data_IF_429363402276
#
_entry.id   IF_429363402276
#
_cell.length_a   1.000
_cell.length_b   1.000
_cell.length_c   1.000
_cell.angle_alpha   90.00
_cell.angle_beta   90.00
_cell.angle_gamma   90.00
#
_symmetry.space_group_name_H-M   'P 1'
#
loop_
_entity.id
_entity.type
_entity.pdbx_description
1 polymer ?
#
# COMPACT_ATOMS: atom_id res chain seq x y z
N UNK A 1 6.85 -6.29 0.05
CA UNK A 1 6.51 -6.12 1.01
C UNK A 1 4.64 -5.63 0.19
N UNK A 2 3.96 -6.49 0.30
CA UNK A 2 2.60 -5.98 0.11
C UNK A 2 1.84 -4.80 0.18
N UNK A 3 1.77 -3.94 -0.53
CA UNK A 3 1.22 -2.41 -0.93
C UNK A 3 0.02 -2.70 -0.87
N UNK A 4 -0.92 -1.29 -1.12
CA UNK A 4 -2.43 -1.36 -0.89
C UNK A 4 -2.76 -2.10 -2.57
N UNK A 5 -2.31 -2.00 -3.51
CA UNK A 5 -2.68 -2.83 -4.65
C UNK A 5 -2.75 -4.72 -4.55
N UNK A 6 -1.70 -4.79 -3.81
CA UNK A 6 -1.58 -6.49 -3.57
C UNK A 6 -2.58 -6.92 -2.58
N UNK A 7 -3.02 -5.80 -1.37
CA UNK A 7 -3.92 -6.07 -0.55
C UNK A 7 -5.19 -6.02 -0.93
N UNK A 8 -5.69 -5.03 -1.81
CA UNK A 8 -6.86 -5.39 -2.30
C UNK A 8 -7.01 -6.17 -3.67
N UNK A 9 -6.15 -6.79 -4.36
CA UNK A 9 -6.03 -8.24 -4.74
C UNK A 9 -6.75 -9.22 -3.90
N UNK A 10 -5.97 -9.29 -2.74
CA UNK A 10 -6.08 -10.44 -2.11
C UNK A 10 -7.52 -10.27 -1.25
N UNK A 11 -7.95 -9.42 -0.50
CA UNK A 11 -8.92 -8.61 -0.74
C UNK A 11 -10.70 -9.13 -1.58
N UNK A 12 -10.21 -8.67 -2.72
CA UNK A 12 -11.28 -9.14 -4.07
C UNK A 12 -11.41 -10.86 -4.09
N UNK A 13 -10.31 -11.35 -3.64
CA UNK A 13 -10.20 -12.65 -3.62
C UNK A 13 -10.67 -13.53 -2.79
N UNK A 14 -10.65 -13.01 -1.73
CA UNK A 14 -11.31 -13.24 -0.48
C UNK A 14 -12.87 -13.21 -0.15
N UNK A 15 -13.62 -12.29 -0.86
CA UNK A 15 -14.55 -11.77 -0.73
C UNK A 15 -15.64 -12.72 -1.22
N UNK A 16 -15.86 -13.11 -2.24
CA UNK A 16 -16.75 -13.85 -2.84
C UNK A 16 -16.63 -15.59 -1.99
N UNK A 17 -15.48 -15.98 -1.27
CA UNK A 17 -15.47 -17.30 -0.51
C UNK A 17 -16.21 -16.95 1.03
N UNK A 18 -15.88 -16.26 1.38
CA UNK A 18 -15.89 -15.88 2.85
C UNK A 18 -17.15 -14.84 3.38
N UNK A 19 -17.58 -13.56 2.30
CA UNK A 19 -18.80 -13.12 2.71
C UNK A 19 -20.56 -14.06 3.28
N UNK A 20 -21.00 -14.19 3.89
CA UNK A 20 -22.08 -14.75 4.28
C UNK A 20 -21.83 -15.95 5.37
N UNK A 21 -20.29 -16.31 5.43
CA UNK A 21 -20.30 -17.48 5.89
C UNK A 21 -19.81 -17.40 7.52
N UNK A 22 -20.05 -18.60 8.00
CA UNK A 22 -19.67 -18.40 9.75
C UNK A 22 -17.98 -18.81 10.42
N UNK A 23 -17.72 -18.08 10.90
CA UNK A 23 -16.39 -18.20 11.70
C UNK A 23 -16.41 -19.24 12.52
N UNK A 24 -16.26 -20.40 12.24
CA UNK A 24 -16.37 -22.08 13.22
C UNK A 24 -15.52 -21.72 13.83
N UNK A 25 -14.28 -21.61 13.35
CA UNK A 25 -12.78 -22.12 14.26
C UNK A 25 -11.48 -21.28 13.69
N UNK A 26 -11.13 -20.56 14.54
CA UNK A 26 -9.06 -20.20 14.69
C UNK A 26 -8.49 -21.23 15.54
N UNK A 27 -8.04 -21.59 14.36
CA UNK A 27 -6.72 -22.33 14.52
C UNK A 27 -5.43 -21.91 14.61
N UNK A 28 -4.87 -21.48 15.54
CA UNK A 28 -3.33 -21.13 15.53
C UNK A 28 -2.42 -21.71 15.68
N UNK A 29 -1.99 -22.07 14.70
CA UNK A 29 -0.90 -23.58 14.20
C UNK A 29 0.59 -23.07 14.70
N UNK A 30 0.99 -21.92 14.67
CA UNK A 30 2.32 -21.20 15.52
C UNK A 30 2.28 -19.71 15.50
N UNK A 31 2.89 -19.94 17.14
CA UNK A 31 2.50 -18.34 17.85
C UNK A 31 3.36 -17.08 16.85
N UNK A 32 4.19 -17.52 16.36
CA UNK A 32 4.83 -16.11 15.26
C UNK A 32 3.89 -16.05 13.94
N UNK A 33 3.06 -15.35 14.20
CA UNK A 33 1.78 -14.58 13.01
C UNK A 33 0.11 -14.30 13.78
N UNK A 34 0.16 -14.73 14.79
CA UNK A 34 -0.64 -14.31 15.81
C UNK A 34 0.01 -12.95 16.77
N UNK A 35 -0.35 -11.56 16.62
CA UNK A 35 -0.48 -10.35 17.64
C UNK A 35 -1.74 -10.79 18.62
N UNK A 36 -1.23 -11.27 19.86
CA UNK A 36 -2.47 -11.51 20.80
C UNK A 36 -3.01 -10.17 20.87
N UNK A 37 -4.45 -10.60 20.40
CA UNK A 37 -5.33 -9.68 20.09
C UNK A 37 -5.63 -9.01 21.41
N UNK A 38 -5.28 -7.41 21.41
CA UNK A 38 -5.22 -6.78 22.51
C UNK A 38 -6.85 -6.95 23.23
N UNK A 39 -7.91 -7.04 22.86
CA UNK A 39 -9.52 -7.00 22.98
C UNK A 39 -10.28 -7.96 23.14
N UNK A 40 -9.85 -9.04 22.20
CA UNK A 40 -10.40 -10.69 23.10
C UNK A 40 -9.86 -11.75 22.26
N UNK A 41 -9.90 -12.91 22.84
CA UNK A 41 -9.86 -14.43 22.40
C UNK A 41 -10.32 -14.57 20.73
N UNK A 42 -9.71 -15.41 20.24
CA UNK A 42 -10.81 -15.68 19.20
C UNK A 42 -12.29 -16.27 18.88
N UNK A 43 -12.13 -17.21 20.29
CA UNK A 43 -13.31 -17.63 20.81
C UNK A 43 -14.64 -16.42 20.75
N UNK A 44 -13.95 -15.60 20.65
CA UNK A 44 -15.28 -14.20 21.00
C UNK A 44 -15.85 -13.74 19.34
N UNK A 45 -15.21 -14.53 18.47
CA UNK A 45 -15.68 -14.30 17.18
C UNK A 45 -16.13 -15.68 16.61
N UNK A 46 -16.62 -16.85 17.53
CA UNK A 46 -16.58 -18.06 17.12
C UNK A 46 -18.49 -18.08 16.58
N UNK A 47 -18.64 -18.37 15.42
CA UNK A 47 -20.24 -18.57 15.35
C UNK A 47 -20.49 -17.25 14.14
N UNK A 48 -19.54 -16.35 14.30
CA UNK A 48 -19.69 -14.96 13.59
C UNK A 48 -19.64 -15.27 12.53
N UNK A 49 -21.02 -14.55 11.78
CA UNK A 49 -21.30 -14.18 10.48
C UNK A 49 -20.16 -12.94 9.98
N UNK A 50 -19.52 -13.48 8.74
CA UNK A 50 -19.06 -12.29 8.00
C UNK A 50 -19.43 -11.64 7.55
N UNK A 51 -20.14 -10.10 7.57
CA UNK A 51 -20.90 -9.44 6.71
C UNK A 51 -20.21 -8.90 5.07
N UNK A 52 -18.63 -8.53 5.54
CA UNK A 52 -18.10 -7.95 4.60
C UNK A 52 -16.48 -8.01 4.92
N UNK A 53 -15.86 -8.33 3.46
CA UNK A 53 -14.29 -7.69 3.58
C UNK A 53 -14.20 -6.76 3.23
N UNK A 54 -13.18 -5.83 4.43
CA UNK A 54 -12.98 -4.18 4.16
C UNK A 54 -11.35 -3.93 4.23
N UNK A 55 -11.09 -2.82 3.65
CA UNK A 55 -9.47 -2.59 3.76
C UNK A 55 -9.50 -1.11 3.89
N UNK A 56 -8.55 -0.42 4.61
CA UNK A 56 -7.88 0.78 4.83
C UNK A 56 -5.98 0.29 4.39
N UNK A 57 -5.46 1.17 3.25
CA UNK A 57 -4.05 0.89 3.09
C UNK A 57 -3.69 -0.23 3.03
N UNK A 58 -2.65 -1.29 3.99
CA UNK A 58 -2.50 -2.02 3.60
C UNK A 58 -2.99 -2.99 4.99
N UNK A 59 -4.03 -2.46 5.50
CA UNK A 59 -4.46 -3.11 6.19
C UNK A 59 -6.39 -4.25 6.33
N UNK A 60 -6.56 -5.39 6.35
CA UNK A 60 -7.75 -5.93 6.22
C UNK A 60 -8.24 -6.26 7.02
N UNK A 61 -9.56 -6.08 7.40
CA UNK A 61 -10.46 -6.73 8.26
C UNK A 61 -11.55 -7.63 7.60
N UNK A 62 -12.43 -8.63 8.81
CA UNK A 62 -13.18 -8.94 8.27
C UNK A 62 -14.53 -8.41 9.01
N UNK A 63 -15.46 -7.67 8.64
CA UNK A 63 -16.81 -7.25 9.17
C UNK A 63 -17.29 -8.16 9.59
N UNK A 64 -17.84 -8.56 10.84
CA UNK A 64 -18.52 -9.66 11.62
C UNK A 64 -20.08 -8.85 12.12
N UNK A 65 -20.91 -9.83 12.43
CA UNK A 65 -21.87 -9.42 13.19
C UNK A 65 -22.07 -9.20 14.86
N UNK A 66 -20.60 -8.93 15.33
CA UNK A 66 -20.25 -9.00 16.54
C UNK A 66 -19.55 -7.52 16.54
N UNK A 67 -19.45 -7.43 17.64
CA UNK A 67 -18.58 -5.51 18.04
C UNK A 67 -16.94 -5.68 17.96
N UNK A 68 -16.85 -7.06 16.76
CA UNK A 68 -15.20 -7.35 17.32
C UNK A 68 -15.07 -7.18 15.18
N UNK A 69 -13.99 -7.56 15.04
CA UNK A 69 -13.54 -7.88 13.97
C UNK A 69 -12.27 -8.58 14.01
N UNK A 70 -12.00 -9.63 12.86
CA UNK A 70 -10.71 -9.97 12.54
C UNK A 70 -10.10 -9.49 11.13
N UNK A 71 -8.83 -8.66 11.73
CA UNK A 71 -8.24 -8.12 11.34
C UNK A 71 -6.57 -9.10 10.49
N UNK A 72 -6.53 -8.67 9.57
CA UNK A 72 -4.98 -9.09 9.15
C UNK A 72 -4.30 -8.01 8.54
N UNK A 73 -2.81 -8.35 8.71
CA UNK A 73 -1.51 -7.29 8.05
C UNK A 73 -0.49 -8.59 7.00
N UNK A 74 -0.48 -8.37 6.20
CA UNK A 74 0.36 -9.81 5.26
C UNK A 74 1.87 -9.30 5.49
N UNK A 75 2.53 -8.16 6.10
CA UNK A 75 3.88 -8.08 6.40
C UNK A 75 4.30 -7.68 5.23
N UNK A 76 5.60 -8.60 5.19
CA UNK A 76 6.41 -8.75 4.37
C UNK A 76 6.40 -10.15 3.32
N UNK A 77 5.64 -10.52 3.79
CA UNK A 77 5.69 -12.02 3.17
C UNK A 77 4.11 -13.13 3.92
N UNK A 78 3.61 -12.33 4.31
CA UNK A 78 2.17 -13.19 4.45
C UNK A 78 1.33 -13.56 3.61
N UNK A 79 0.93 -14.37 3.19
CA UNK A 79 -0.44 -14.75 2.80
C UNK A 79 -1.30 -14.90 2.94
N UNK A 80 -2.83 -14.37 2.45
CA UNK A 80 -4.07 -15.35 2.87
C UNK A 80 -4.65 -15.96 1.65
N UNK A 81 -4.70 -17.27 1.94
CA UNK A 81 -4.99 -18.77 0.86
C UNK A 81 -6.39 -19.08 0.69
N UNK A 82 -6.84 -19.62 -0.18
CA UNK A 82 -8.14 -20.49 -0.24
C UNK A 82 -8.17 -21.90 -0.46
N UNK A 83 -7.35 -22.40 0.45
CA UNK A 83 -7.03 -24.02 0.47
C UNK A 83 -8.09 -25.14 0.75
N UNK A 84 -7.63 -26.47 0.00
CA UNK A 84 -8.86 -27.46 0.53
C UNK A 84 -7.69 -27.99 2.11
N UNK A 85 -9.07 -28.59 2.97
CA UNK A 85 -8.75 -28.85 4.09
C UNK A 85 -8.11 -30.74 4.27
N UNK A 86 -7.73 -30.99 3.26
CA UNK A 86 -7.41 -32.50 2.94
C UNK A 86 -5.91 -31.88 2.67
N UNK A 87 -5.78 -30.99 2.10
CA UNK A 87 -4.44 -30.51 1.33
C UNK A 87 -2.94 -30.64 2.11
N UNK A 88 -2.07 -30.82 1.84
CA UNK A 88 -0.52 -30.74 3.07
C UNK A 88 -0.60 -29.55 3.37
N UNK A 89 -0.03 -29.28 4.89
CA UNK A 89 0.61 -27.52 5.08
C UNK A 89 1.12 -27.20 4.68
N UNK A 90 1.37 -25.84 4.61
CA UNK A 90 2.21 -24.96 3.65
C UNK A 90 3.40 -25.21 5.16
N UNK A 91 4.39 -25.09 4.62
CA UNK A 91 5.61 -24.76 6.09
C UNK A 91 5.98 -23.94 7.01
N UNK A 92 4.87 -22.68 6.19
CA UNK A 92 5.07 -21.41 6.78
C UNK A 92 3.50 -21.75 7.76
N UNK A 93 2.68 -21.54 7.48
CA UNK A 93 1.35 -22.16 8.07
C UNK A 93 1.47 -21.35 9.77
N UNK A 94 1.06 -20.54 9.81
CA UNK A 94 0.39 -20.02 10.98
C UNK A 94 -0.97 -19.96 11.76
N UNK A 95 -1.84 -19.48 10.76
CA UNK A 95 -3.17 -19.27 11.00
C UNK A 95 -3.89 -20.17 10.46
N UNK A 96 -5.36 -21.01 10.80
CA UNK A 96 -6.39 -21.33 9.89
C UNK A 96 -7.32 -21.06 10.14
N UNK A 97 -8.29 -20.41 9.19
CA UNK A 97 -9.57 -20.75 9.66
C UNK A 97 -10.57 -20.84 8.87
N UNK A 98 -10.98 -21.61 9.55
CA UNK A 98 -12.50 -22.57 8.97
C UNK A 98 -13.72 -21.55 8.97
N UNK A 99 -14.39 -21.46 7.95
CA UNK A 99 -15.48 -20.39 7.65
C UNK A 99 -16.57 -21.56 7.36
N UNK A 100 -16.66 -22.81 8.02
CA UNK A 100 -17.98 -23.70 7.60
C UNK A 100 -18.13 -24.08 6.27
N UNK A 101 -16.80 -23.75 5.11
CA UNK A 101 -16.99 -24.40 3.75
C UNK A 101 -16.33 -26.06 4.18
N UNK A 102 -17.60 -26.79 3.53
CA UNK A 102 -16.87 -28.54 3.49
C UNK A 102 -15.88 -28.96 3.37
N UNK A 103 -15.34 -28.23 2.27
CA UNK A 103 -14.07 -28.46 1.67
C UNK A 103 -12.69 -27.79 1.95
N UNK A 104 -12.62 -26.41 1.83
CA UNK A 104 -12.20 -25.58 2.02
C UNK A 104 -12.23 -24.54 2.99
N UNK A 105 -10.55 -24.02 3.46
CA UNK A 105 -10.57 -23.35 4.41
C UNK A 105 -9.75 -21.96 4.08
N UNK A 106 -9.66 -20.81 5.13
CA UNK A 106 -8.30 -19.91 4.84
C UNK A 106 -6.58 -19.97 5.56
N UNK A 107 -5.89 -20.15 4.53
CA UNK A 107 -4.96 -20.69 5.35
C UNK A 107 -3.97 -18.71 5.66
N UNK A 108 -3.76 -18.48 6.73
CA UNK A 108 -2.41 -17.29 6.95
C UNK A 108 -1.23 -18.09 6.66
N UNK A 109 -0.49 -17.90 6.17
CA UNK A 109 1.04 -18.10 5.85
C UNK A 109 1.98 -17.14 5.61
N UNK A 110 2.77 -16.96 6.31
CA UNK A 110 3.84 -16.21 6.46
C UNK A 110 5.28 -16.40 7.05
N UNK A 111 5.89 -16.85 6.05
CA UNK A 111 7.69 -17.15 6.33
C UNK A 111 8.68 -16.04 7.12
N UNK A 112 8.51 -15.14 6.94
CA UNK A 112 9.20 -13.91 7.82
C UNK A 112 8.40 -13.91 8.93
N UNK A 113 7.49 -13.94 9.16
CA UNK A 113 6.93 -13.62 10.32
C UNK A 113 6.47 -12.39 10.78
N UNK A 114 6.04 -11.34 9.91
CA UNK A 114 6.04 -9.90 10.13
C UNK A 114 4.60 -9.56 10.12
N UNK A 115 4.09 -10.43 9.26
CA UNK A 115 2.61 -10.55 9.10
C UNK A 115 1.63 -11.06 10.28
N UNK A 116 0.41 -10.51 10.25
CA UNK A 116 -0.28 -11.48 11.74
C UNK A 116 -1.94 -10.87 11.06
N UNK A 117 -2.89 -11.92 12.25
CA UNK A 117 -3.89 -12.21 12.23
C UNK A 117 -4.54 -11.63 13.83
N UNK A 118 -5.33 -11.07 13.82
CA UNK A 118 -5.77 -10.33 15.34
C UNK A 118 -7.51 -10.06 15.16
N UNK A 119 -7.88 -9.83 16.63
CA UNK A 119 -8.93 -9.17 16.69
C UNK A 119 -9.05 -8.34 17.33
N UNK A 120 -9.99 -7.27 17.20
CA UNK A 120 -10.28 -5.95 17.38
C UNK A 120 -11.66 -5.61 17.90
N UNK A 121 -11.85 -4.83 18.77
CA UNK A 121 -12.54 -3.82 19.07
C UNK A 121 -13.54 -2.93 18.18
N UNK A 122 -14.79 -3.25 17.33
CA UNK A 122 -15.22 -1.90 16.60
C UNK A 122 -15.44 -0.93 17.51
N UNK A 123 -15.02 0.28 16.38
CA UNK A 123 -15.44 1.60 17.17
C UNK A 123 -16.53 2.46 15.81
N UNK A 124 -16.67 3.81 16.47
CA UNK A 124 -17.63 3.60 15.07
C UNK A 124 -16.72 5.55 14.66
N UNK A 125 -16.43 5.59 13.29
CA UNK A 125 -15.57 6.73 12.39
C UNK A 125 -16.62 7.25 11.64
N UNK A 126 -17.18 8.51 12.26
CA UNK A 126 -18.55 8.85 11.57
C UNK A 126 -19.40 8.08 11.20
N UNK A 127 -20.05 7.24 10.09
CA UNK A 127 -21.25 6.28 9.88
C UNK A 127 -20.34 4.62 9.65
N UNK A 128 -19.43 4.96 9.51
CA UNK A 128 -18.85 3.09 9.65
C UNK A 128 -18.23 2.92 10.93
N UNK A 129 -18.33 1.22 11.30
CA UNK A 129 -17.48 0.69 11.91
C UNK A 129 -16.43 -0.05 11.50
N UNK A 130 -15.50 0.35 11.99
CA UNK A 130 -13.82 0.22 12.20
C UNK A 130 -13.07 -0.32 12.96
N UNK A 131 -12.40 -1.00 12.78
CA UNK A 131 -11.32 -1.62 14.31
C UNK A 131 -10.61 -0.59 14.76
N UNK A 132 -10.28 -0.66 16.02
CA UNK A 132 -10.56 1.01 17.06
C UNK A 132 -8.48 1.06 16.72
N UNK A 133 -7.99 -0.14 16.52
CA UNK A 133 -6.52 0.23 15.87
C UNK A 133 -6.41 0.51 14.73
N UNK A 134 -7.41 0.92 13.74
CA UNK A 134 -6.84 1.72 12.64
C UNK A 134 -7.58 3.23 12.68
N UNK A 135 -7.83 3.41 13.70
CA UNK A 135 -8.58 5.45 13.84
C UNK A 135 -7.62 5.84 13.52
N UNK A 136 -5.46 5.34 13.86
CA UNK A 136 -4.67 5.76 13.42
C UNK A 136 -3.95 6.23 12.11
N UNK A 137 -4.75 5.13 10.77
CA UNK A 137 -4.63 4.86 9.81
C UNK A 137 -5.19 6.11 9.18
N UNK A 138 -4.90 6.61 8.27
CA UNK A 138 -5.59 7.69 7.38
C UNK A 138 -6.06 7.03 6.13
N UNK A 139 -7.49 7.45 5.81
CA UNK A 139 -8.06 6.76 4.37
C UNK A 139 -7.03 7.09 3.47
N UNK A 140 -6.82 5.88 2.61
CA UNK A 140 -6.09 5.90 1.55
C UNK A 140 -6.40 6.77 -0.25
N UNK A 141 -5.87 6.59 -1.15
CA UNK A 141 -6.35 7.51 -2.81
C UNK A 141 -7.68 6.93 -3.00
N UNK A 142 -8.20 5.70 -2.35
CA UNK A 142 -9.34 4.94 -3.70
C UNK A 142 -10.54 5.06 -2.20
N UNK A 143 -9.93 5.72 -1.17
CA UNK A 143 -11.36 5.61 0.37
C UNK A 143 -12.17 6.84 0.11
N UNK A 144 -13.25 6.35 -0.20
CA UNK A 144 -14.50 7.58 -0.24
C UNK A 144 -14.46 9.06 1.16
N UNK A 145 -13.58 8.52 1.53
CA UNK A 145 -13.24 9.91 3.14
C UNK A 145 -11.95 10.38 3.04
N UNK A 146 -11.35 10.24 1.91
CA UNK A 146 -10.15 10.63 1.42
C UNK A 146 -10.17 12.56 0.91
N UNK A 147 -9.75 12.92 2.11
CA UNK A 147 -9.96 14.46 1.77
C UNK A 147 -8.90 15.23 1.45
N UNK A 148 -8.04 14.85 -0.15
CA UNK A 148 -7.27 15.57 -0.70
C UNK A 148 -6.77 17.02 -0.39
N UNK A 149 -7.49 17.71 0.13
CA UNK A 149 -6.77 19.16 0.53
C UNK A 149 -6.19 19.21 1.88
N UNK A 150 -7.30 18.54 2.26
CA UNK A 150 -6.88 17.79 3.74
C UNK A 150 -5.03 17.29 3.72
N UNK A 151 -4.93 16.57 3.08
CA UNK A 151 -3.62 15.63 3.02
C UNK A 151 -2.53 16.74 2.51
N UNK A 152 -2.95 17.56 1.65
CA UNK A 152 -2.19 18.60 0.90
C UNK A 152 -1.67 19.77 2.23
N UNK A 153 -2.80 20.26 2.66
CA UNK A 153 -1.63 20.90 4.01
C UNK A 153 -1.12 19.90 5.12
N UNK A 154 -1.64 18.50 5.33
CA UNK A 154 -0.93 17.91 6.03
C UNK A 154 0.58 17.50 5.70
N UNK A 155 0.87 17.23 4.16
CA UNK A 155 2.48 17.20 3.70
C UNK A 155 2.88 18.39 3.94
N UNK A 156 2.38 19.77 3.58
CA UNK A 156 3.24 20.68 3.11
C UNK A 156 3.59 21.00 5.18
N UNK A 157 3.02 21.04 5.72
CA UNK A 157 3.67 21.29 7.22
C UNK A 157 4.62 20.52 7.11
N UNK A 158 4.92 19.46 6.89
CA UNK A 158 5.92 18.13 7.67
C UNK A 158 7.38 18.75 6.81
N UNK A 159 8.05 18.62 8.09
CA UNK A 159 9.71 19.07 8.03
C UNK A 159 10.36 17.78 7.74
N UNK A 160 10.07 16.92 6.77
CA UNK A 160 10.74 15.61 6.71
C UNK A 160 10.74 15.32 4.83
N UNK A 161 11.37 15.10 4.38
CA UNK A 161 11.77 14.14 3.12
C UNK A 161 10.31 13.57 2.49
N UNK A 162 9.87 14.02 1.86
CA UNK A 162 8.81 13.71 0.94
C UNK A 162 8.39 12.26 0.85
N UNK A 163 9.49 11.76 0.42
CA UNK A 163 9.04 10.11 0.43
C UNK A 163 9.01 9.32 1.75
N UNK A 164 9.81 9.89 2.82
CA UNK A 164 9.18 9.19 4.25
C UNK A 164 7.75 9.77 4.63
N UNK A 165 7.52 10.98 3.98
CA UNK A 165 5.82 11.73 4.27
C UNK A 165 5.14 10.84 3.79
N UNK A 166 5.05 10.24 2.49
CA UNK A 166 4.43 9.29 1.85
C UNK A 166 4.31 7.36 2.54
N UNK A 167 5.43 7.30 3.00
CA UNK A 167 5.09 6.19 3.62
C UNK A 167 4.65 5.96 5.42
N UNK A 168 4.50 7.51 5.34
CA UNK A 168 3.59 7.51 6.69
C UNK A 168 2.13 7.37 6.57
N UNK A 169 2.17 6.10 7.34
CA UNK A 169 0.16 5.93 6.86
C UNK A 169 -0.40 6.56 7.69
N UNK A 170 -0.37 7.37 8.38
CA UNK A 170 -1.09 8.47 9.02
C UNK A 170 -1.42 9.30 8.48
N UNK A 171 -0.75 10.04 7.25
CA UNK A 171 -0.73 11.16 6.11
C UNK A 171 -1.58 10.64 5.16
N UNK A 172 -1.46 9.71 4.40
CA UNK A 172 -1.93 9.21 3.24
C UNK A 172 -1.55 7.29 3.92
N UNK A 173 -2.42 6.43 3.68
CA UNK A 173 -1.99 4.98 3.96
C UNK A 173 -2.23 4.17 2.52
N UNK A 174 -1.81 2.95 2.66
CA UNK A 174 -1.28 2.17 1.42
C UNK A 174 -0.38 1.87 0.76
N UNK A 175 0.85 3.68 0.37
CA UNK A 175 1.59 3.70 -0.14
C UNK A 175 2.95 2.93 0.96
N UNK A 176 3.69 2.32 -0.19
CA UNK A 176 5.08 1.46 0.82
C UNK A 176 6.26 2.07 -0.21
N UNK A 177 7.25 1.41 -0.73
CA UNK A 177 9.05 1.56 -1.23
C UNK A 177 8.40 1.44 -2.48
N UNK A 178 8.02 0.71 -3.32
CA UNK A 178 7.64 0.55 -4.50
C UNK A 178 6.83 1.51 -5.48
N UNK A 179 6.12 1.83 -4.57
CA UNK A 179 4.89 3.06 -5.37
C UNK A 179 5.16 4.28 -4.75
N UNK A 180 6.01 4.48 -3.93
CA UNK A 180 5.99 5.69 -3.22
C UNK A 180 7.80 6.26 -4.67
N UNK A 181 8.82 5.53 -5.24
CA UNK A 181 9.71 5.43 -5.65
C UNK A 181 8.97 6.11 -7.21
N UNK A 182 7.97 5.16 -7.43
CA UNK A 182 7.20 5.23 -9.05
C UNK A 182 7.13 6.36 -8.46
N UNK A 183 5.55 7.09 -7.81
CA UNK A 183 5.09 7.89 -7.91
C UNK A 183 6.31 9.35 -7.81
N UNK A 184 7.15 9.23 -7.26
CA UNK A 184 8.19 10.12 -7.14
C UNK A 184 9.19 10.27 -8.89
N UNK A 185 9.10 9.33 -9.17
CA UNK A 185 9.87 9.21 -10.55
C UNK A 185 8.23 10.19 -11.24
N UNK A 186 7.18 9.69 -11.45
CA UNK A 186 6.39 10.47 -12.58
C UNK A 186 6.29 11.89 -11.73
N UNK A 187 6.13 12.01 -11.20
CA UNK A 187 6.10 13.38 -10.49
C UNK A 187 7.55 14.62 -10.36
N UNK A 188 8.48 13.80 -10.78
CA UNK A 188 9.61 14.32 -11.30
C UNK A 188 10.19 15.09 -9.69
N UNK A 189 9.88 14.28 -9.14
CA UNK A 189 10.19 15.09 -7.28
C UNK A 189 11.33 13.98 -6.61
N UNK A 190 12.36 14.58 -6.33
CA UNK A 190 13.24 13.75 -5.55
C UNK A 190 13.08 13.59 -4.55
N UNK A 191 13.49 12.41 -3.95
CA UNK A 191 12.79 11.39 -2.55
C UNK A 191 13.54 12.42 -1.73
N UNK A 192 14.71 12.78 -1.04
CA UNK A 192 15.05 13.84 -0.11
C UNK A 192 14.18 15.33 -0.34
N UNK A 193 13.51 15.79 -1.21
CA UNK A 193 13.22 16.77 -0.58
C UNK A 193 12.44 16.91 0.26
N UNK A 194 12.37 18.29 0.99
CA UNK A 194 11.61 18.27 2.48
C UNK A 194 10.21 18.77 2.33
N UNK A 195 9.31 17.84 2.04
CA UNK A 195 7.91 18.16 2.36
C UNK A 195 7.24 19.99 1.96
N UNK A 196 7.59 20.39 3.25
CA UNK A 196 7.57 21.43 3.54
C UNK A 196 7.87 22.83 2.18
N UNK A 197 8.91 22.05 1.48
CA UNK A 197 9.38 23.04 0.67
C UNK A 197 8.82 23.32 -0.82
N UNK A 198 7.84 21.99 -0.91
CA UNK A 198 6.80 21.61 -2.17
C UNK A 198 5.47 22.39 -2.39
N UNK A 199 5.64 23.15 -3.48
CA UNK A 199 4.40 23.69 -3.57
C UNK A 199 2.73 22.75 -3.37
N UNK A 200 1.68 23.42 -3.16
CA UNK A 200 0.51 22.69 -3.11
C UNK A 200 0.19 21.99 -4.55
N UNK A 201 0.89 22.48 -5.90
CA UNK A 201 0.91 22.13 -6.75
C UNK A 201 1.26 20.86 -7.02
N UNK A 202 3.11 20.74 -6.75
CA UNK A 202 3.94 19.71 -6.84
C UNK A 202 3.51 18.37 -5.84
N UNK A 203 2.64 18.79 -4.32
CA UNK A 203 1.73 17.54 -3.80
C UNK A 203 0.56 16.94 -4.08
N UNK A 204 -0.26 18.27 -5.19
CA UNK A 204 -0.78 17.48 -5.74
C UNK A 204 -0.87 16.79 -6.77
N UNK A 205 0.07 16.87 -7.65
CA UNK A 205 0.94 16.45 -9.21
C UNK A 205 1.36 15.00 -8.46
N UNK A 206 1.83 15.09 -7.16
CA UNK A 206 2.57 13.84 -6.36
C UNK A 206 1.57 12.55 -5.93
N UNK A 207 -0.05 12.98 -5.62
CA UNK A 207 -1.07 12.47 -5.47
C UNK A 207 -1.15 12.05 -6.62
N UNK A 208 -1.48 12.72 -7.40
CA UNK A 208 -2.19 11.82 -8.69
C UNK A 208 -1.36 11.10 -9.48
N UNK A 209 0.28 11.39 -9.07
CA UNK A 209 0.86 10.60 -9.73
C UNK A 209 1.13 8.89 -8.76
N UNK A 210 0.72 8.87 -7.47
CA UNK A 210 0.58 8.19 -6.45
C UNK A 210 -0.66 7.42 -6.82
N UNK A 211 -1.71 8.23 -6.84
CA UNK A 211 -2.77 7.44 -7.49
C UNK A 211 -2.77 6.45 -8.79
N UNK A 212 -2.43 6.84 -9.74
CA UNK A 212 -1.97 6.51 -11.34
C UNK A 212 -1.25 5.26 -11.23
N UNK A 213 -0.08 5.32 -10.64
CA UNK A 213 0.88 4.12 -10.92
C UNK A 213 -0.01 2.88 -9.67
N UNK A 214 -0.87 3.25 -8.49
CA UNK A 214 -1.84 2.39 -7.62
C UNK A 214 -2.45 1.90 -8.98
N UNK A 215 -3.37 2.79 -9.32
CA UNK A 215 -4.80 2.11 -10.31
C UNK A 215 -3.88 1.32 -11.71
N UNK A 216 -2.38 1.44 -11.87
CA UNK A 216 -1.71 0.63 -12.82
C UNK A 216 -2.02 -0.67 -12.33
N UNK A 217 -1.40 -1.04 -11.28
CA UNK A 217 -0.75 -1.81 -10.32
C UNK A 217 -2.35 -2.87 -10.00
N UNK A 218 -3.37 -2.13 -9.49
CA UNK A 218 -4.50 -2.97 -9.37
C UNK A 218 -5.59 -3.08 -10.67
N UNK A 219 -5.45 -2.40 -12.07
CA UNK A 219 -5.65 -3.09 -12.93
C UNK A 219 -4.95 -4.69 -13.48
N UNK A 220 -3.41 -4.79 -12.89
CA UNK A 220 -2.85 -6.10 -13.54
C UNK A 220 -3.08 -6.69 -12.77
N UNK A 221 -4.10 -6.56 -11.16
CA UNK A 221 -4.01 -7.31 -10.21
C UNK A 221 -2.76 -7.74 -9.08
N UNK A 222 -1.73 -5.96 -8.95
CA UNK A 222 -0.95 -6.27 -8.32
C UNK A 222 0.30 -6.24 -9.14
N UNK A 223 1.59 -5.93 -8.14
CA UNK A 223 2.97 -6.21 -8.61
C UNK A 223 3.60 -7.71 -8.49
N UNK A 224 4.27 -7.87 -9.22
CA UNK A 224 5.16 -9.54 -8.97
C UNK A 224 6.42 -9.70 -8.43
N UNK A 225 6.35 -8.45 -7.90
CA UNK A 225 8.42 -8.13 -7.75
C UNK A 225 8.47 -8.70 -6.46
N UNK A 226 7.57 -9.73 -5.69
CA UNK A 226 8.18 -10.72 -4.89
C UNK A 226 7.49 -12.42 -5.20
N UNK A 227 8.39 -13.15 -5.28
CA UNK A 227 7.74 -14.46 -6.16
C UNK A 227 7.08 -15.17 -4.79
N UNK A 228 6.91 -14.26 -3.54
CA UNK A 228 6.18 -14.74 -1.86
C UNK A 228 4.63 -14.44 -2.51
N UNK A 229 4.42 -13.05 -3.42
CA UNK A 229 3.22 -12.76 -3.47
C UNK A 229 2.35 -13.45 -4.59
N UNK A 230 1.31 -14.41 -3.89
CA UNK A 230 0.75 -15.32 -4.63
C UNK A 230 -1.25 -14.89 -4.63
N UNK A 231 -1.81 -15.03 -5.48
CA UNK A 231 -3.30 -14.60 -5.09
C UNK A 231 -3.63 -15.40 -4.05
N UNK A 232 -5.33 -15.33 -4.05
CA UNK A 232 -5.63 -16.31 -2.84
C UNK A 232 -5.58 -17.69 -2.91
N UNK A 233 -5.62 -17.85 -4.32
CA UNK A 233 -5.74 -19.35 -5.40
C UNK A 233 -4.34 -20.12 -5.28
N UNK A 234 -3.21 -19.65 -4.55
CA UNK A 234 -2.04 -20.21 -5.24
C UNK A 234 -1.27 -19.98 -6.01
N UNK A 235 -1.89 -18.81 -7.09
CA UNK A 235 -1.31 -18.78 -8.34
C UNK A 235 -0.10 -17.60 -8.04
N UNK A 236 1.11 -17.60 -8.77
CA UNK A 236 2.11 -16.66 -8.52
C UNK A 236 1.21 -15.28 -9.31
N UNK A 237 0.93 -14.16 -9.19
CA UNK A 237 0.38 -13.01 -9.87
C UNK A 237 1.39 -13.00 -11.17
N UNK A 238 1.02 -12.97 -11.92
CA UNK A 238 2.40 -12.87 -13.44
C UNK A 238 1.89 -11.48 -13.80
N UNK A 239 2.11 -10.43 -13.14
CA UNK A 239 1.85 -8.99 -13.49
C UNK A 239 3.11 -8.31 -13.65
N UNK A 240 3.90 -8.31 -14.72
CA UNK A 240 5.07 -7.59 -15.42
C UNK A 240 4.59 -6.37 -15.70
N UNK A 241 4.33 -5.06 -14.08
CA UNK A 241 4.53 -4.21 -14.49
C UNK A 241 6.05 -3.39 -14.46
N UNK A 242 6.03 -3.38 -15.96
CA UNK A 242 7.47 -2.53 -15.72
C UNK A 242 7.31 -1.19 -15.02
N UNK A 243 8.78 -1.39 -14.24
CA UNK A 243 8.87 -0.25 -12.97
C UNK A 243 9.73 0.84 -14.00
N UNK A 244 9.85 2.17 -13.61
CA UNK A 244 10.65 3.17 -14.01
C UNK A 244 11.09 3.54 -13.57
N UNK A 245 11.15 3.35 -11.81
CA UNK A 245 12.46 2.94 -10.71
C UNK A 245 12.86 2.74 -10.30
N UNK A 246 11.85 1.79 -9.22
CA UNK A 246 11.88 1.15 -8.35
C UNK A 246 12.89 -0.52 -8.58
N UNK A 247 13.66 -0.68 -8.30
CA UNK A 247 14.55 -1.62 -8.95
C UNK A 247 15.36 -1.85 -9.62
N UNK A 248 15.18 -0.43 -10.76
CA UNK A 248 15.80 -0.16 -12.22
C UNK A 248 17.72 0.56 -11.46
N UNK A 249 17.90 0.46 -10.51
CA UNK A 249 19.27 0.99 -10.28
C UNK A 249 20.40 0.52 -11.21
N UNK A 250 20.96 1.58 -12.25
CA UNK A 250 22.07 1.66 -13.17
C UNK A 250 21.06 1.32 -14.46
N UNK A 251 20.15 1.12 -14.54
CA UNK A 251 19.23 1.27 -15.93
C UNK A 251 19.08 2.36 -16.35
N UNK A 252 18.98 2.56 -17.86
CA UNK A 252 18.79 3.79 -18.23
C UNK A 252 17.34 4.49 -17.48
N UNK A 253 17.25 5.64 -17.06
CA UNK A 253 15.83 6.49 -17.48
C UNK A 253 14.80 6.44 -19.03
N UNK A 254 13.93 5.74 -18.82
CA UNK A 254 13.23 6.42 -19.94
C UNK A 254 12.54 7.70 -20.63
N UNK A 255 12.66 8.25 -19.62
CA UNK A 255 12.34 9.77 -20.17
C UNK A 255 13.85 10.55 -20.64
N UNK A 256 14.85 10.23 -19.85
CA UNK A 256 16.08 11.10 -20.22
C UNK A 256 17.48 10.40 -20.50
N UNK A 257 17.24 8.96 -20.66
CA UNK A 257 18.69 7.90 -20.78
C UNK A 257 19.49 8.03 -19.47
N UNK A 258 19.26 9.00 -18.74
CA UNK A 258 20.30 8.79 -17.38
C UNK A 258 20.10 7.64 -16.61
N UNK A 259 20.82 6.76 -16.15
CA UNK A 259 20.77 5.80 -15.33
C UNK A 259 20.03 6.54 -13.96
N UNK A 260 19.40 5.20 -13.30
CA UNK A 260 18.38 5.19 -12.43
C UNK A 260 19.61 4.99 -11.05
N UNK A 261 19.62 6.07 -10.17
CA UNK A 261 20.48 6.25 -9.13
C UNK A 261 19.73 5.16 -7.97
N UNK A 262 20.23 4.88 -6.99
CA UNK A 262 19.92 4.17 -5.57
C UNK A 262 20.74 5.01 -4.44
N UNK A 263 19.78 5.26 -3.43
CA UNK A 263 20.22 5.65 -2.40
C UNK A 263 20.14 5.05 -0.83
N UNK A 264 20.81 4.90 0.10
CA UNK A 264 20.19 4.02 0.97
C UNK A 264 19.02 5.14 1.70
N UNK A 265 17.86 5.08 2.38
CA UNK A 265 16.75 5.70 2.69
C UNK A 265 16.22 4.86 3.85
N UNK A 266 15.97 5.41 5.31
CA UNK A 266 15.68 5.00 6.29
C UNK A 266 14.89 4.05 6.39
N UNK A 267 16.59 2.80 6.38
CA UNK A 267 16.56 1.15 6.67
C UNK A 267 15.58 0.86 5.07
N UNK A 268 16.03 1.17 4.18
CA UNK A 268 15.42 0.65 2.96
C UNK A 268 16.15 1.75 1.69
N UNK A 269 16.38 1.09 0.07
CA UNK A 269 16.27 2.31 -0.21
C UNK A 269 15.44 3.10 -1.29
N UNK A 270 16.02 3.95 -1.96
CA UNK A 270 15.07 4.99 -2.77
C UNK A 270 15.65 4.60 -4.20
N UNK A 271 15.32 4.60 -5.20
CA UNK A 271 15.37 4.95 -6.44
C UNK A 271 14.99 5.89 -7.23
N UNK A 272 15.65 6.57 -8.32
CA UNK A 272 15.27 7.82 -8.52
C UNK A 272 16.24 8.28 -9.46
N UNK A 273 15.75 9.16 -10.61
CA UNK A 273 16.44 9.41 -11.88
C UNK A 273 17.41 10.74 -11.42
N UNK A 274 18.57 11.07 -11.08
CA UNK A 274 18.99 11.90 -10.84
C UNK A 274 18.87 13.15 -11.19
N UNK A 275 18.60 13.38 -12.82
CA UNK A 275 18.50 14.17 -13.54
C UNK A 275 17.08 15.16 -13.86
N UNK A 276 16.37 13.57 -13.58
CA UNK A 276 14.81 14.21 -14.08
C UNK A 276 13.79 14.67 -12.15
N UNK A 277 14.66 14.45 -11.61
CA UNK A 277 14.41 14.56 -10.11
C UNK A 277 15.77 14.96 -9.31
N UNK A 278 15.62 16.37 -9.59
CA UNK A 278 16.96 16.93 -8.79
C UNK A 278 16.30 17.58 -7.73
N UNK A 279 17.39 17.26 -7.11
CA UNK A 279 17.27 17.96 -5.50
C UNK A 279 17.06 19.35 -5.20
N UNK A 280 17.21 20.21 -5.86
CA UNK A 280 16.98 21.45 -6.19
C UNK A 280 15.46 21.88 -6.80
N UNK A 281 14.54 23.19 -6.87
CA UNK A 281 13.42 23.13 -7.52
C UNK A 281 14.33 23.88 -8.87
N UNK A 282 14.05 22.93 -10.32
CA UNK A 282 14.51 23.37 -11.40
C UNK A 282 14.19 24.65 -11.58
N UNK A 283 15.17 25.63 -11.57
CA UNK A 283 14.82 27.62 -12.52
C UNK A 283 14.26 27.19 -13.40
N UNK A 284 13.19 27.62 -12.97
CA UNK A 284 11.99 28.01 -14.49
C UNK A 284 12.73 28.84 -15.19
N UNK A 285 12.82 28.05 -16.46
CA UNK A 285 13.72 28.65 -17.59
C UNK A 285 13.36 30.06 -18.03
N UNK A 286 14.30 31.35 -17.61
CA UNK A 286 13.83 32.60 -17.66
C UNK A 286 13.25 32.63 -19.42
N UNK A 287 11.99 33.59 -19.29
CA UNK A 287 11.69 33.58 -20.48
C UNK A 287 12.98 35.11 -21.56
N UNK A 288 13.72 34.36 -22.25
CA UNK A 288 14.50 35.10 -22.76
C UNK A 288 13.26 36.64 -23.51
N UNK A 289 14.09 37.57 -23.21
CA UNK A 289 13.80 38.84 -22.98
C UNK A 289 14.07 39.00 -24.77
N UNK A 290 13.72 39.17 -25.82
CA UNK A 290 14.06 38.97 -27.33
C UNK A 290 14.29 40.79 -27.35
N UNK A 291 15.45 41.52 -26.89
CA UNK A 291 15.53 42.85 -27.12
C UNK A 291 15.37 43.24 -28.92
N UNK A 292 14.14 43.91 -28.63
CA UNK A 292 14.02 44.21 -30.44
C UNK A 292 15.21 45.44 -30.87
N UNK A 293 15.73 44.91 -31.81
CA UNK A 293 16.59 45.80 -32.30
C UNK A 293 15.91 47.06 -33.11
N UNK A 294 16.87 48.41 -32.29
CA UNK A 294 16.00 49.66 -33.03
C UNK A 294 16.93 49.91 -34.13
N UNK A 295 16.90 50.00 -35.38
CA UNK A 295 17.04 50.46 -36.78
C UNK A 295 17.21 51.86 -36.43
N UNK A 296 18.82 52.58 -36.90
CA UNK A 296 19.15 53.55 -36.77
C UNK A 296 18.07 54.46 -37.60
N UNK A 297 18.11 55.36 -37.69
CA UNK A 297 17.30 56.27 -38.98
C UNK A 297 18.23 56.84 -39.41
N UNK A 298 18.56 56.98 -40.73
CA UNK A 298 19.22 57.66 -41.54
C UNK A 298 18.30 59.28 -42.04
N UNK A 299 18.97 60.07 -41.35
CA UNK A 299 18.55 61.52 -41.72
C UNK A 299 19.61 62.36 -43.26
#
# INVERSE_FOLDING_TARGET
MPELPEVETVRRGLEPFIVGRKIKEIDVVHKGGNRSSTNAPYSAIKGAKVLNVKRRGKFLWFELNRDFALMAHLGMSGQLLIQDKQSQYEKHLRVRIDCGDRRKEIRFVDQRTFGWISIDKLVLEGQELIPQSFTRIAPDLFDNKFNRNAVISRIGKKNSAIKRVLLDQGVVSGVGNIYADEALWHAKIHPERLAKKLSEQEISSLLDATKFVMEKALKAGGTSFDELYINVNGESGYFDIELEAYGQENEPCSRCGREIARIAFANRSSHFCPECQSKSPLKKAGKKKVRKKVSPKRG
#
